data_IF_975118309024
#
_entry.id   IF_975118309024
#
_cell.length_a   1.000
_cell.length_b   1.000
_cell.length_c   1.000
_cell.angle_alpha   90.00
_cell.angle_beta   90.00
_cell.angle_gamma   90.00
#
_symmetry.space_group_name_H-M   'P 1'
#
loop_
_entity.id
_entity.type
_entity.pdbx_description
1 polymer ?
#
# COMPACT_ATOMS: atom_id res chain seq x y z
N UNK A 1 4.98 6.50 -10.92
CA UNK A 1 4.54 5.32 -10.53
C UNK A 1 3.39 5.43 -11.27
N UNK A 2 3.21 4.32 -12.29
CA UNK A 2 1.86 3.95 -13.31
C UNK A 2 1.13 3.05 -12.96
N UNK A 3 -0.53 2.43 -13.32
CA UNK A 3 -0.73 1.32 -13.00
C UNK A 3 -2.30 1.60 -13.20
N UNK A 4 -3.69 1.25 -12.48
CA UNK A 4 -4.61 0.56 -13.04
C UNK A 4 -5.02 -0.02 -11.19
N UNK A 5 -6.42 0.52 -11.17
CA UNK A 5 -6.79 0.28 -9.86
C UNK A 5 -8.37 -1.12 -10.61
N UNK A 6 -8.07 -2.29 -10.16
CA UNK A 6 -9.75 -3.23 -10.28
C UNK A 6 -9.81 -3.71 -9.21
N UNK A 7 -11.24 -4.00 -9.24
CA UNK A 7 -12.31 -4.58 -8.30
C UNK A 7 -12.01 -6.20 -8.22
N UNK A 8 -12.28 -7.10 -7.11
CA UNK A 8 -11.57 -8.09 -7.15
C UNK A 8 -12.73 -8.46 -5.65
N UNK A 9 -13.41 -9.36 -5.79
CA UNK A 9 -13.86 -10.25 -4.29
C UNK A 9 -13.26 -11.11 -3.52
N UNK A 10 -13.29 -11.14 -2.18
CA UNK A 10 -12.37 -11.80 -1.52
C UNK A 10 -12.76 -13.46 -1.56
N UNK A 11 -13.85 -13.51 -2.28
CA UNK A 11 -13.95 -15.18 -2.35
C UNK A 11 -12.83 -15.21 -3.46
N UNK A 12 -12.79 -15.30 -4.54
CA UNK A 12 -12.26 -15.44 -5.46
C UNK A 12 -11.10 -14.22 -5.76
N UNK A 13 -9.81 -14.15 -4.73
CA UNK A 13 -8.73 -13.16 -4.85
C UNK A 13 -7.64 -13.58 -5.75
N UNK A 14 -7.57 -12.84 -6.86
CA UNK A 14 -5.85 -12.69 -7.83
C UNK A 14 -4.85 -13.14 -6.69
N UNK A 15 -3.94 -13.17 -7.20
CA UNK A 15 -2.69 -13.21 -5.95
C UNK A 15 -2.09 -11.61 -6.03
N UNK A 16 -1.73 -11.31 -4.92
CA UNK A 16 -1.88 -9.94 -4.72
C UNK A 16 -1.34 -9.89 -3.43
N UNK A 17 -0.11 -8.78 -3.17
CA UNK A 17 0.24 -8.24 -2.34
C UNK A 17 -0.12 -7.09 -1.45
N UNK A 18 0.29 -6.89 -0.60
CA UNK A 18 -0.67 -5.76 0.55
C UNK A 18 0.63 -5.30 1.08
N UNK A 19 0.32 -3.91 1.09
CA UNK A 19 1.66 -2.71 1.46
C UNK A 19 0.82 -2.32 2.83
N UNK A 20 2.26 -2.49 4.02
CA UNK A 20 1.74 -2.35 5.33
C UNK A 20 2.90 -1.02 5.72
N UNK A 21 2.48 0.07 6.09
CA UNK A 21 3.36 1.29 5.78
C UNK A 21 2.71 2.65 6.86
N UNK A 22 3.47 3.00 7.58
CA UNK A 22 2.83 4.24 8.07
C UNK A 22 2.45 5.41 7.80
N UNK A 23 1.25 6.18 7.83
CA UNK A 23 0.74 7.36 6.88
C UNK A 23 1.89 7.98 6.36
N UNK A 24 2.34 8.69 8.10
CA UNK A 24 3.83 9.73 7.62
C UNK A 24 3.10 11.17 7.89
N UNK A 25 4.01 12.29 7.12
CA UNK A 25 3.47 13.34 6.98
C UNK A 25 2.05 13.51 5.84
N UNK A 26 0.49 13.92 6.39
CA UNK A 26 -0.22 13.23 5.51
C UNK A 26 -0.02 14.46 4.26
N UNK A 27 0.56 14.97 4.15
CA UNK A 27 0.91 16.13 3.01
C UNK A 27 0.90 15.71 1.78
N UNK A 28 0.33 15.48 0.67
CA UNK A 28 -0.13 14.61 -0.81
C UNK A 28 0.81 15.52 -1.81
N UNK A 29 2.08 15.72 -1.56
CA UNK A 29 2.97 15.66 -2.26
C UNK A 29 3.78 15.26 -3.34
N UNK A 30 3.10 14.04 -3.82
CA UNK A 30 3.98 13.14 -4.70
C UNK A 30 2.62 12.49 -5.68
N UNK A 31 2.89 12.70 -7.22
CA UNK A 31 2.04 12.20 -7.99
C UNK A 31 1.94 10.74 -8.63
N UNK A 32 1.07 10.16 -8.80
CA UNK A 32 0.93 9.01 -9.53
C UNK A 32 -0.21 8.61 -10.73
N UNK A 33 0.02 7.98 -11.60
CA UNK A 33 -0.77 8.21 -12.74
C UNK A 33 -1.64 6.39 -12.57
N UNK A 34 -2.93 7.10 -12.27
CA UNK A 34 -3.66 5.19 -11.93
C UNK A 34 -5.00 5.65 -13.33
N UNK A 35 -5.20 5.03 -14.28
CA UNK A 35 -6.19 4.92 -15.37
C UNK A 35 -5.85 6.05 -16.11
N UNK A 36 -5.26 6.77 -16.04
CA UNK A 36 -4.49 8.24 -16.83
C UNK A 36 -5.01 9.25 -16.33
N UNK A 37 -5.02 8.87 -15.27
CA UNK A 37 -5.47 10.17 -14.30
C UNK A 37 -4.61 10.33 -13.39
N UNK A 38 -4.20 11.87 -12.51
CA UNK A 38 -3.27 11.83 -11.98
C UNK A 38 -3.60 11.99 -10.48
N UNK A 39 -3.57 10.76 -9.43
CA UNK A 39 -3.46 10.84 -7.85
C UNK A 39 -2.30 11.03 -6.84
N UNK A 40 -2.77 12.21 -6.45
CA UNK A 40 -1.59 12.28 -4.93
C UNK A 40 -1.63 11.51 -3.71
N UNK A 41 -0.66 11.08 -3.83
CA UNK A 41 -0.22 10.90 -2.44
C UNK A 41 1.02 11.08 -1.62
N UNK A 42 0.72 10.85 -0.37
CA UNK A 42 2.62 10.73 0.79
C UNK A 42 2.93 10.42 0.43
N UNK A 43 4.32 11.24 0.54
CA UNK A 43 6.13 10.66 0.05
C UNK A 43 6.00 9.42 0.59
N UNK A 44 5.30 8.90 2.12
CA UNK A 44 5.73 7.68 2.50
C UNK A 44 5.41 6.18 1.60
N UNK A 45 4.18 6.68 0.83
CA UNK A 45 3.29 5.77 0.25
C UNK A 45 4.03 5.79 -1.10
N UNK A 46 4.59 6.51 -1.82
CA UNK A 46 5.13 6.40 -2.89
C UNK A 46 7.15 5.52 -2.66
N UNK A 47 7.26 6.03 -1.41
CA UNK A 47 8.46 5.22 -1.25
C UNK A 47 8.53 4.02 -1.19
N UNK A 48 7.34 3.68 -0.14
CA UNK A 48 6.93 2.34 0.04
C UNK A 48 6.74 1.33 -0.85
N UNK A 49 5.91 1.95 -2.06
CA UNK A 49 5.57 1.45 -3.19
C UNK A 49 6.88 1.34 -4.44
N UNK A 50 7.63 2.48 -4.43
CA UNK A 50 8.94 2.53 -4.94
C UNK A 50 9.78 0.80 -4.75
N UNK A 51 9.95 0.85 -3.66
CA UNK A 51 10.53 0.08 -2.59
C UNK A 51 10.20 -1.20 -3.30
N UNK A 52 9.05 -1.71 -3.33
CA UNK A 52 7.80 -2.82 -3.18
C UNK A 52 7.76 -3.21 -4.95
N UNK A 53 8.13 -2.04 -5.92
CA UNK A 53 8.37 -2.65 -7.14
C UNK A 53 9.96 -2.90 -7.85
N UNK A 54 10.92 -2.52 -6.85
CA UNK A 54 11.74 -2.00 -7.22
C UNK A 54 12.46 -3.82 -7.80
N UNK A 55 12.96 -3.42 -9.12
CA UNK A 55 13.11 -5.14 -9.78
C UNK A 55 12.15 -5.91 -10.28
N UNK A 56 10.85 -5.35 -10.33
CA UNK A 56 10.07 -6.03 -10.88
C UNK A 56 9.25 -5.00 -11.46
N UNK A 57 8.65 -6.08 -12.74
CA UNK A 57 7.94 -5.80 -14.08
C UNK A 57 6.85 -4.91 -13.84
N UNK A 58 6.09 -5.32 -12.88
CA UNK A 58 4.90 -6.09 -12.41
C UNK A 58 3.99 -6.40 -11.45
N UNK A 59 2.46 -5.87 -10.76
CA UNK A 59 2.48 -6.54 -9.52
C UNK A 59 1.13 -6.19 -9.89
N UNK A 60 0.35 -6.70 -8.82
CA UNK A 60 -1.07 -6.09 -8.43
C UNK A 60 -0.96 -5.97 -6.82
N UNK A 61 -1.12 -4.97 -6.14
CA UNK A 61 -0.88 -4.19 -4.93
C UNK A 61 -2.31 -3.83 -4.11
N UNK A 62 -2.21 -3.94 -3.20
CA UNK A 62 -3.22 -3.40 -2.01
C UNK A 62 -2.62 -2.78 -1.38
N UNK A 63 -2.99 -0.97 -1.35
CA UNK A 63 -2.52 0.16 -0.61
C UNK A 63 -3.80 0.27 -0.07
N UNK A 64 -3.94 0.76 1.44
CA UNK A 64 -5.12 1.67 1.68
C UNK A 64 -5.04 2.72 1.13
N UNK A 65 -4.53 3.47 1.52
CA UNK A 65 -4.63 4.87 1.21
C UNK A 65 -5.15 5.62 -0.56
N UNK A 66 -4.69 4.35 -1.24
CA UNK A 66 -4.94 4.31 -3.06
C UNK A 66 -6.14 3.28 -2.96
N UNK A 67 -6.77 2.55 -2.80
CA UNK A 67 -7.88 1.53 -2.95
C UNK A 67 -8.90 1.43 -1.83
N UNK A 68 -8.92 2.80 -1.36
CA UNK A 68 -9.79 2.85 -0.26
C UNK A 68 -10.36 3.92 -0.14
N UNK A 69 -11.54 4.68 -0.72
CA UNK A 69 -12.14 6.14 -0.63
C UNK A 69 -11.69 7.00 0.36
N UNK A 70 -10.67 8.13 0.17
CA UNK A 70 -10.40 8.88 1.80
C UNK A 70 -10.95 9.98 1.49
N UNK A 71 -12.13 10.20 0.72
CA UNK A 71 -12.47 11.58 0.83
C UNK A 71 -13.99 11.71 2.25
N UNK A 72 -14.20 12.72 2.46
CA UNK A 72 -15.02 13.16 3.23
C UNK A 72 -16.48 13.60 3.58
N UNK A 73 -16.66 13.05 1.95
CA UNK A 73 -18.14 12.91 1.59
C UNK A 73 -19.20 11.59 2.44
N UNK A 74 -20.25 11.28 2.55
CA UNK A 74 -20.63 10.56 3.20
C UNK A 74 -20.75 9.15 2.77
N UNK A 75 -20.58 8.94 1.07
CA UNK A 75 -20.55 7.92 0.73
C UNK A 75 -18.77 7.05 0.73
N UNK A 76 -18.18 7.92 0.73
CA UNK A 76 -16.89 7.54 1.15
C UNK A 76 -16.62 6.92 2.11
N UNK A 77 -17.49 7.70 3.08
CA UNK A 77 -17.19 7.26 4.69
C UNK A 77 -17.91 5.79 4.91
N UNK A 78 -18.76 5.69 4.12
CA UNK A 78 -19.57 4.43 4.36
C UNK A 78 -18.43 3.14 3.62
N UNK A 79 -18.19 3.42 2.55
CA UNK A 79 -17.52 2.43 1.68
C UNK A 79 -15.87 2.44 2.46
N UNK A 80 -15.61 3.55 3.09
CA UNK A 80 -14.10 3.23 3.92
C UNK A 80 -14.47 1.99 5.41
N UNK A 81 -15.55 2.60 5.64
CA UNK A 81 -16.19 1.82 6.77
C UNK A 81 -16.12 0.39 6.77
N UNK A 82 -16.84 -0.13 5.73
CA UNK A 82 -16.81 -1.60 4.90
C UNK A 82 -15.18 -1.71 4.86
N UNK A 83 -14.47 -1.32 3.57
CA UNK A 83 -13.02 -1.55 3.78
C UNK A 83 -12.21 -1.76 4.66
N UNK A 84 -12.35 -1.04 6.09
CA UNK A 84 -11.51 -0.82 7.09
C UNK A 84 -11.76 -2.21 7.93
N UNK A 85 -13.47 -2.65 7.94
CA UNK A 85 -13.64 -3.82 8.46
C UNK A 85 -13.34 -5.29 7.90
N UNK A 86 -13.21 -5.17 6.71
CA UNK A 86 -12.60 -6.06 5.59
C UNK A 86 -10.88 -6.32 5.76
N UNK A 87 -10.23 -5.43 6.47
CA UNK A 87 -8.68 -5.31 6.42
C UNK A 87 -7.95 -6.64 6.98
N UNK A 88 -8.81 -7.29 8.22
CA UNK A 88 -8.01 -8.39 8.46
C UNK A 88 -8.26 -9.81 7.18
N UNK A 89 -8.80 -9.76 6.51
CA UNK A 89 -9.29 -10.69 5.52
C UNK A 89 -8.22 -10.39 4.15
N UNK A 90 -8.21 -8.99 4.00
CA UNK A 90 -6.82 -8.54 3.15
C UNK A 90 -5.88 -9.00 3.31
N UNK A 91 -5.25 -8.31 4.82
CA UNK A 91 -3.97 -8.76 5.05
C UNK A 91 -3.77 -10.37 4.86
N UNK A 92 -4.87 -10.95 5.36
CA UNK A 92 -4.85 -12.45 5.32
C UNK A 92 -4.95 -13.15 4.63
N UNK A 93 -5.40 -12.87 3.51
CA UNK A 93 -5.30 -13.12 2.14
C UNK A 93 -4.22 -13.13 1.25
N UNK A 94 -3.62 -11.99 1.35
CA UNK A 94 -2.76 -11.30 0.48
C UNK A 94 -1.37 -12.55 0.76
N UNK A 95 -0.87 -12.37 -0.83
CA UNK A 95 0.46 -13.91 -1.04
C UNK A 95 1.40 -13.33 -0.16
N UNK A 96 1.29 -12.49 0.09
CA UNK A 96 2.59 -11.45 1.05
C UNK A 96 2.37 -9.78 1.46
N UNK A 97 2.54 -9.86 3.06
CA UNK A 97 2.51 -8.57 3.10
C UNK A 97 3.68 -8.01 3.53
N UNK A 98 4.40 -7.07 2.61
CA UNK A 98 5.16 -5.95 2.74
C UNK A 98 5.50 -4.95 3.86
N UNK A 99 5.73 -5.07 4.77
CA UNK A 99 6.33 -3.94 5.89
C UNK A 99 7.25 -2.98 5.54
N UNK A 100 7.00 -1.59 5.15
CA UNK A 100 7.53 -0.33 4.99
C UNK A 100 7.97 0.32 6.45
N UNK A 101 9.15 0.39 6.69
CA UNK A 101 9.73 0.74 8.02
C UNK A 101 10.54 2.13 7.94
N UNK A 102 10.25 2.71 6.63
CA UNK A 102 11.25 4.00 6.64
C UNK A 102 12.33 3.57 5.58
N UNK A 103 12.90 5.29 5.52
CA UNK A 103 14.21 4.67 4.92
C UNK A 103 15.61 4.42 5.86
N UNK A 104 16.04 3.35 5.52
CA UNK A 104 17.00 2.41 6.06
C UNK A 104 18.65 3.19 6.63
N UNK A 105 19.01 3.77 7.93
CA UNK A 105 19.93 4.22 8.43
C UNK A 105 20.88 3.06 8.79
N UNK A 106 22.11 3.35 8.96
CA UNK A 106 23.29 2.17 9.73
C UNK A 106 22.55 1.16 10.79
N UNK A 107 21.34 2.63 11.74
CA UNK A 107 21.15 1.39 12.84
C UNK A 107 20.53 0.27 12.35
N UNK A 108 19.20 0.40 11.31
CA UNK A 108 18.21 -0.39 10.64
C UNK A 108 18.93 -1.43 10.38
N UNK A 109 20.43 -1.13 9.57
CA UNK A 109 20.66 -2.30 9.08
C UNK A 109 21.15 -3.13 10.06
N UNK A 110 21.71 -2.71 11.26
CA UNK A 110 22.71 -3.54 12.04
C UNK A 110 21.33 -4.32 12.93
N UNK A 111 20.08 -4.01 13.17
CA UNK A 111 18.77 -4.20 13.58
C UNK A 111 18.45 -5.90 12.64
N UNK A 112 18.32 -5.30 11.32
CA UNK A 112 17.58 -6.21 10.24
C UNK A 112 18.69 -7.16 10.54
N UNK A 113 20.00 -7.21 10.14
CA UNK A 113 21.21 -8.15 10.08
C UNK A 113 20.84 -8.80 11.51
N UNK A 114 20.87 -8.24 12.69
CA UNK A 114 20.46 -8.88 14.04
C UNK A 114 18.96 -10.27 13.63
N UNK A 115 18.10 -9.61 13.31
CA UNK A 115 16.76 -10.54 12.82
C UNK A 115 17.11 -11.50 11.94
N UNK A 116 18.13 -11.30 10.73
CA UNK A 116 18.29 -12.69 10.05
C UNK A 116 19.04 -13.77 10.53
N UNK A 117 19.70 -13.26 11.84
CA UNK A 117 20.03 -14.29 12.45
C UNK A 117 20.14 -15.47 13.71
N UNK A 118 18.37 -15.05 13.87
CA UNK A 118 17.48 -16.14 14.83
C UNK A 118 16.94 -17.25 13.96
#
# INVERSE_FOLDING_TARGET
>A
LQGSIVEASLDKVPEYFALSYTWGNPELCKEISIDGKTLKITQNCADALRRMLRGKAERLIWVDSICINQAGDPAALEERGKQVALMDEIYRKATQVNVHLGVGDAASDVAIMAMRSL
#
